data_IF_688618694551
#
_entry.id   IF_688618694551
#
_cell.length_a   1.000
_cell.length_b   1.000
_cell.length_c   1.000
_cell.angle_alpha   90.00
_cell.angle_beta   90.00
_cell.angle_gamma   90.00
#
_symmetry.space_group_name_H-M   'P 1'
#
loop_
_entity.id
_entity.type
_entity.pdbx_description
1 polymer ?
#
# COMPACT_ATOMS: atom_id res chain seq x y z
N UNK A 1 0.50 14.18 -5.17
CA UNK A 1 0.86 13.48 -5.72
C UNK A 1 0.10 12.26 -4.17
N UNK A 2 -0.31 11.42 -4.15
CA UNK A 2 -1.15 10.44 -3.15
C UNK A 2 0.30 9.63 -1.97
N UNK A 3 0.67 10.35 -1.38
CA UNK A 3 1.61 9.34 -0.35
C UNK A 3 0.63 8.68 0.28
N UNK A 4 1.05 7.41 0.72
CA UNK A 4 0.33 6.34 0.87
C UNK A 4 0.68 6.70 2.66
N UNK A 5 0.46 7.13 3.45
CA UNK A 5 0.25 7.60 4.82
C UNK A 5 -0.13 7.02 5.56
N UNK A 6 -0.14 5.84 6.84
CA UNK A 6 -1.39 4.82 7.43
C UNK A 6 -0.46 5.01 8.57
N UNK A 7 -1.11 5.58 9.62
CA UNK A 7 -0.92 5.79 10.74
C UNK A 7 -2.06 5.87 11.63
N UNK A 8 -1.68 5.51 13.17
CA UNK A 8 -2.60 5.84 14.29
C UNK A 8 -3.76 5.10 13.86
N UNK A 9 -3.68 3.69 12.83
CA UNK A 9 -4.95 2.90 12.85
C UNK A 9 -5.58 1.76 13.61
N UNK A 10 -6.35 1.53 13.97
CA UNK A 10 -7.10 -0.07 15.25
C UNK A 10 -7.79 -0.75 14.43
N UNK A 11 -7.04 -1.49 13.94
CA UNK A 11 -8.14 -3.33 13.23
C UNK A 11 -8.32 -4.27 14.05
N UNK A 12 -9.71 -4.46 14.21
CA UNK A 12 -9.72 -5.59 15.42
C UNK A 12 -11.21 -5.88 14.59
N UNK A 13 -11.04 -7.42 14.88
CA UNK A 13 -11.90 -9.04 14.40
C UNK A 13 -11.60 -9.14 12.72
N UNK A 14 -11.76 -9.92 12.37
CA UNK A 14 -11.60 -9.77 10.87
C UNK A 14 -10.94 -11.80 10.28
N UNK A 15 -11.76 -12.26 9.68
CA UNK A 15 -11.86 -13.47 9.31
C UNK A 15 -10.38 -13.87 8.52
N UNK A 16 -9.67 -12.34 8.24
CA UNK A 16 -8.74 -12.92 7.26
C UNK A 16 -7.62 -11.82 7.34
N UNK A 17 -7.77 -10.51 6.88
CA UNK A 17 -6.85 -9.32 7.08
C UNK A 17 -6.88 -8.44 7.98
N UNK A 18 -5.94 -8.10 8.75
CA UNK A 18 -6.17 -6.05 9.29
C UNK A 18 -5.77 -5.09 8.29
N UNK A 19 -4.89 -4.93 7.80
CA UNK A 19 -4.59 -4.33 6.68
C UNK A 19 -4.17 -4.88 5.49
N UNK A 20 -4.71 -4.78 4.02
CA UNK A 20 -3.90 -5.12 3.06
C UNK A 20 -4.11 -4.08 2.25
N UNK A 21 -3.03 -3.80 1.93
CA UNK A 21 -2.22 -2.88 0.46
C UNK A 21 -1.95 -3.64 -0.46
N UNK A 22 -3.59 -3.51 -1.49
CA UNK A 22 -3.59 -4.56 -3.03
C UNK A 22 -3.41 -3.12 -4.08
N UNK A 23 -1.86 -3.12 -4.25
CA UNK A 23 -1.99 -1.93 -5.32
C UNK A 23 -2.02 -2.55 -6.82
N UNK A 24 -2.91 -2.51 -7.98
CA UNK A 24 -3.13 -3.14 -9.12
C UNK A 24 -2.15 -2.16 -10.01
N UNK A 25 -1.82 -3.27 -11.31
CA UNK A 25 -0.69 -2.71 -11.80
C UNK A 25 -1.24 -1.58 -12.87
N UNK A 26 -2.77 -1.79 -13.05
CA UNK A 26 -3.24 -0.58 -13.67
C UNK A 26 -4.42 0.37 -13.33
N UNK A 27 -4.68 1.36 -13.19
CA UNK A 27 -5.61 1.97 -12.94
C UNK A 27 -7.44 0.95 -13.63
N UNK A 28 -7.73 0.88 -12.69
CA UNK A 28 -9.35 0.64 -13.35
C UNK A 28 -10.17 1.34 -13.75
N UNK A 29 -11.90 1.35 -14.49
CA UNK A 29 -12.33 2.62 -14.98
C UNK A 29 -11.75 3.42 -15.73
N UNK A 30 -12.88 4.68 -15.62
CA UNK A 30 -12.44 5.74 -16.17
C UNK A 30 -11.40 6.63 -15.78
N UNK A 31 -10.80 5.91 -14.55
CA UNK A 31 -9.45 6.20 -13.99
C UNK A 31 -8.14 5.58 -14.84
N UNK A 32 -8.16 4.63 -15.96
CA UNK A 32 -7.54 4.27 -16.72
C UNK A 32 -7.61 5.25 -18.35
N UNK A 33 -8.01 5.90 -18.55
CA UNK A 33 -8.84 6.84 -19.70
C UNK A 33 -7.57 8.27 -18.97
N UNK A 34 -7.94 8.43 -18.00
CA UNK A 34 -7.32 10.00 -17.53
C UNK A 34 -6.23 9.67 -16.81
N UNK A 35 -6.03 8.65 -16.48
CA UNK A 35 -4.49 8.75 -15.32
C UNK A 35 -3.07 7.46 -15.90
N UNK A 36 -3.80 6.89 -17.22
CA UNK A 36 -2.57 5.91 -18.06
C UNK A 36 -1.09 5.82 -17.57
N UNK A 37 -0.45 7.49 -17.11
CA UNK A 37 0.68 7.01 -16.21
C UNK A 37 0.77 6.60 -14.84
N UNK A 38 -0.29 6.84 -14.44
CA UNK A 38 0.02 6.47 -12.79
C UNK A 38 -0.25 5.03 -12.59
N UNK A 39 0.47 4.25 -11.86
CA UNK A 39 1.12 3.05 -11.80
C UNK A 39 0.96 2.43 -10.43
N UNK A 40 -0.16 2.43 -9.91
CA UNK A 40 -0.57 2.26 -8.23
C UNK A 40 0.43 1.51 -7.66
N UNK A 41 0.84 0.04 -8.21
CA UNK A 41 1.75 -0.92 -7.84
C UNK A 41 3.21 -0.22 -7.43
N UNK A 42 3.68 0.96 -7.91
CA UNK A 42 4.78 1.74 -7.89
C UNK A 42 4.41 3.42 -7.23
N UNK A 43 3.50 3.13 -6.90
CA UNK A 43 3.07 4.15 -5.99
C UNK A 43 3.96 4.23 -4.51
N UNK A 44 4.73 5.36 -3.99
CA UNK A 44 5.18 5.69 -2.54
C UNK A 44 4.49 5.04 -2.07
N UNK A 45 4.35 4.12 -0.46
CA UNK A 45 4.22 4.19 0.67
C UNK A 45 5.00 4.73 1.58
N UNK A 46 4.69 5.51 2.06
CA UNK A 46 5.57 6.62 2.45
C UNK A 46 5.87 6.42 4.26
N UNK A 47 4.27 5.90 4.98
CA UNK A 47 4.96 5.97 6.34
C UNK A 47 3.46 4.96 6.60
N UNK A 48 3.90 3.82 7.31
CA UNK A 48 2.60 2.94 8.00
C UNK A 48 3.78 2.58 9.64
N UNK A 49 2.90 4.01 10.66
CA UNK A 49 3.48 3.31 11.79
C UNK A 49 2.21 3.60 13.03
N UNK A 50 2.58 3.29 14.25
CA UNK A 50 1.89 3.18 15.00
C UNK A 50 0.55 2.68 14.75
N UNK A 51 0.30 1.72 14.07
CA UNK A 51 -0.96 0.77 14.04
C UNK A 51 -1.06 -0.38 14.57
N UNK A 52 -2.41 -0.20 15.52
CA UNK A 52 -2.40 -1.42 15.66
C UNK A 52 -3.64 -2.82 14.63
N UNK A 53 -3.06 -3.68 14.95
CA UNK A 53 -4.04 -4.84 14.94
C UNK A 53 -4.58 -5.87 16.06
N UNK A 54 -5.20 -6.15 15.91
CA UNK A 54 -5.60 -7.34 16.94
C UNK A 54 -6.93 -8.51 16.38
N UNK A 55 -6.99 -9.50 16.72
CA UNK A 55 -7.97 -10.75 16.38
C UNK A 55 -8.14 -11.13 15.05
N UNK A 56 -7.17 -10.94 14.32
CA UNK A 56 -7.29 -11.51 12.65
C UNK A 56 -7.14 -12.53 12.57
N UNK A 57 -7.53 -13.50 11.59
CA UNK A 57 -7.71 -14.98 11.14
C UNK A 57 -6.14 -15.04 10.29
N UNK A 58 -6.05 -14.55 9.65
CA UNK A 58 -4.08 -14.69 9.06
C UNK A 58 -3.21 -14.04 8.95
N UNK A 59 -3.43 -12.60 8.67
CA UNK A 59 -2.26 -11.70 8.46
C UNK A 59 -2.37 -10.38 9.10
N UNK A 60 -1.75 -9.86 9.83
CA UNK A 60 -1.99 -8.59 10.79
C UNK A 60 -1.88 -7.27 9.17
N UNK A 61 -1.05 -7.52 8.57
CA UNK A 61 -0.53 -6.71 7.45
C UNK A 61 -0.45 -7.68 6.14
N UNK A 62 -0.88 -7.41 4.67
CA UNK A 62 -0.75 -8.28 3.56
C UNK A 62 -0.40 -7.02 2.57
N UNK A 63 0.45 -7.53 1.99
CA UNK A 63 1.30 -6.58 0.74
C UNK A 63 1.15 -7.40 -0.54
N UNK A 64 0.62 -6.97 -1.59
CA UNK A 64 0.64 -7.65 -3.20
C UNK A 64 1.81 -8.18 -3.02
N UNK A 65 2.04 -9.08 -4.04
CA UNK A 65 3.69 -9.43 -4.35
C UNK A 65 3.93 -8.30 -5.84
N UNK A 66 3.21 -7.90 -5.93
CA UNK A 66 4.08 -7.33 -6.89
C UNK A 66 4.08 -5.52 -6.56
N UNK A 67 3.67 -5.17 -5.38
CA UNK A 67 4.53 -4.03 -5.18
C UNK A 67 5.43 -3.98 -5.00
N UNK A 68 6.38 -2.55 -6.21
CA UNK A 68 7.33 -2.32 -6.24
C UNK A 68 7.44 -0.70 -6.37
N UNK A 69 7.42 0.10 -5.40
CA UNK A 69 7.52 1.53 -5.29
C UNK A 69 8.70 2.21 -6.07
N UNK A 70 8.65 3.36 -6.64
CA UNK A 70 9.51 4.18 -7.58
C UNK A 70 9.17 5.61 -7.11
N UNK A 71 10.31 6.09 -7.22
CA UNK A 71 10.64 7.72 -6.64
C UNK A 71 9.17 8.67 -7.75
N UNK A 72 9.25 8.24 -8.95
CA UNK A 72 8.34 9.02 -9.45
C UNK A 72 6.41 7.90 -9.53
N UNK A 73 6.60 7.13 -9.55
CA UNK A 73 5.38 6.24 -9.39
C UNK A 73 4.63 6.17 -11.06
N UNK A 74 5.59 6.40 -11.81
CA UNK A 74 4.95 6.05 -13.00
C UNK A 74 5.66 4.69 -14.02
N UNK A 75 4.86 4.55 -14.99
CA UNK A 75 5.16 3.39 -15.56
C UNK A 75 6.74 2.74 -16.38
N UNK A 76 7.38 3.73 -16.65
CA UNK A 76 8.93 4.18 -16.92
C UNK A 76 9.68 4.96 -15.83
N UNK A 77 9.16 4.77 -14.84
CA UNK A 77 10.61 5.29 -13.35
C UNK A 77 11.18 3.43 -12.96
N UNK A 78 12.44 3.63 -13.12
CA UNK A 78 13.20 2.98 -12.47
C UNK A 78 13.84 3.28 -10.98
N UNK A 79 13.73 4.10 -10.93
CA UNK A 79 14.46 4.32 -9.52
C UNK A 79 13.44 4.17 -8.12
N UNK A 80 14.16 3.00 -7.49
CA UNK A 80 13.33 2.61 -6.49
C UNK A 80 13.19 3.11 -5.43
N UNK A 81 12.03 2.97 -4.28
CA UNK A 81 11.95 3.89 -3.21
C UNK A 81 11.41 2.84 -2.09
N UNK A 82 11.73 3.13 -0.78
CA UNK A 82 11.84 1.89 0.06
C UNK A 82 10.85 2.42 0.59
N UNK A 83 9.89 1.91 1.07
CA UNK A 83 8.97 1.42 1.43
C UNK A 83 8.71 1.33 3.18
N UNK A 84 8.41 2.21 3.96
CA UNK A 84 8.73 2.11 5.39
C UNK A 84 7.52 1.77 6.54
N UNK A 85 8.37 0.90 6.97
CA UNK A 85 7.13 0.49 8.00
C UNK A 85 7.56 -0.18 9.71
N UNK A 86 7.44 1.50 10.24
CA UNK A 86 8.26 1.72 11.04
C UNK A 86 7.81 0.77 12.63
N UNK A 87 6.55 0.72 12.58
CA UNK A 87 5.80 -0.07 13.78
C UNK A 87 4.65 -0.34 13.96
N UNK A 88 4.16 -1.48 14.16
CA UNK A 88 2.71 -2.35 14.29
C UNK A 88 2.74 -3.22 15.54
N UNK A 89 1.60 -2.59 15.86
CA UNK A 89 1.29 -2.97 17.32
C UNK A 89 0.59 -4.11 16.92
N UNK A 90 0.68 -5.62 17.48
CA UNK A 90 -0.03 -6.78 17.86
C UNK A 90 -0.53 -7.14 18.81
#
# INVERSE_FOLDING_TARGET
YPNNIVENNAVASGTHFGYWYCMVRTSDGQSFAIYRNICPYRQIFDRFVNNSVHSVGRFGVRIFLEYSPTVAGSRSADTPYQAVFDELIA
#
